data_IF_026748511872
#
_entry.id   IF_026748511872
#
_cell.length_a   1.000
_cell.length_b   1.000
_cell.length_c   1.000
_cell.angle_alpha   90.00
_cell.angle_beta   90.00
_cell.angle_gamma   90.00
#
_symmetry.space_group_name_H-M   'P 1'
#
loop_
_entity.id
_entity.type
_entity.pdbx_description
1 polymer ?
#
# COMPACT_ATOMS: atom_id res chain seq x y z
N UNK A 1 -30.95 40.65 -5.14
CA UNK A 1 -30.04 39.28 -5.95
C UNK A 1 -28.62 38.88 -5.46
N UNK A 2 -28.82 38.19 -4.51
CA UNK A 2 -26.98 38.18 -4.10
C UNK A 2 -26.51 37.02 -4.72
N UNK A 3 -25.91 37.12 -5.94
CA UNK A 3 -25.03 36.15 -7.20
C UNK A 3 -24.49 35.53 -5.64
N UNK A 4 -24.65 33.95 -5.25
CA UNK A 4 -23.83 33.04 -4.64
C UNK A 4 -22.22 32.93 -6.03
N UNK A 5 -21.39 33.64 -5.74
CA UNK A 5 -20.26 33.51 -6.67
C UNK A 5 -19.85 31.85 -5.85
N UNK A 6 -19.81 30.89 -6.70
CA UNK A 6 -19.60 29.56 -6.39
C UNK A 6 -17.94 29.43 -6.26
N UNK A 7 -17.70 29.23 -5.37
CA UNK A 7 -15.84 29.21 -5.69
C UNK A 7 -15.52 28.31 -6.08
N UNK A 8 -14.30 28.45 -7.52
CA UNK A 8 -14.22 27.70 -8.44
C UNK A 8 -13.57 25.85 -8.25
N UNK A 9 -13.76 25.84 -7.41
CA UNK A 9 -13.12 24.32 -7.01
C UNK A 9 -13.94 23.18 -6.29
N UNK A 10 -15.18 23.33 -6.22
CA UNK A 10 -16.10 22.36 -5.56
C UNK A 10 -16.53 20.88 -6.28
N UNK A 11 -16.03 21.05 -7.79
CA UNK A 11 -16.24 20.14 -8.95
C UNK A 11 -15.24 19.41 -9.39
N UNK A 12 -13.84 19.32 -8.72
CA UNK A 12 -12.93 18.25 -9.54
C UNK A 12 -13.14 16.83 -8.70
N UNK A 13 -13.93 15.99 -9.58
CA UNK A 13 -13.98 14.51 -9.60
C UNK A 13 -12.92 14.01 -9.28
N UNK A 14 -12.24 12.86 -7.82
CA UNK A 14 -10.96 12.78 -7.87
C UNK A 14 -10.55 10.99 -8.21
N UNK A 15 -11.99 10.61 -9.50
CA UNK A 15 -12.06 9.49 -9.64
C UNK A 15 -12.46 8.39 -8.61
N UNK A 16 -13.32 8.93 -7.88
CA UNK A 16 -14.53 7.86 -7.09
C UNK A 16 -15.90 8.25 -7.42
N UNK A 17 -15.87 9.32 -8.55
CA UNK A 17 -17.59 9.07 -8.64
C UNK A 17 -18.34 10.16 -7.78
N UNK A 18 -19.47 10.96 -8.21
CA UNK A 18 -20.23 11.80 -7.17
C UNK A 18 -21.62 10.89 -6.77
N UNK A 19 -21.52 9.45 -7.49
CA UNK A 19 -23.11 9.50 -6.88
C UNK A 19 -22.53 8.14 -5.06
N UNK A 20 -23.71 8.77 -4.78
CA UNK A 20 -23.83 7.66 -3.62
C UNK A 20 -24.35 6.74 -3.60
N UNK A 21 -23.70 5.22 -3.84
CA UNK A 21 -24.05 4.35 -3.35
C UNK A 21 -24.73 3.89 -1.97
N UNK A 22 -24.34 4.46 -0.96
CA UNK A 22 -24.35 4.00 -0.04
C UNK A 22 -24.21 5.10 1.19
N UNK A 23 -24.61 5.65 1.79
CA UNK A 23 -24.33 6.78 2.76
C UNK A 23 -23.06 6.20 3.91
N UNK A 24 -23.14 5.28 4.33
CA UNK A 24 -21.75 4.67 5.65
C UNK A 24 -20.42 4.02 4.22
N UNK A 25 -20.60 4.28 3.41
CA UNK A 25 -19.49 2.87 2.56
C UNK A 25 -18.56 3.84 2.88
N UNK A 26 -17.15 3.20 3.23
CA UNK A 26 -15.77 3.66 3.06
C UNK A 26 -15.36 3.91 1.88
N UNK A 27 -14.70 5.29 0.92
CA UNK A 27 -14.46 5.29 -0.12
C UNK A 27 -12.57 4.03 -0.19
N UNK A 28 -11.78 4.60 0.84
CA UNK A 28 -10.82 3.89 0.59
C UNK A 28 -10.85 3.47 2.13
N UNK A 29 -9.78 2.13 2.66
CA UNK A 29 -9.87 1.50 3.49
C UNK A 29 -8.58 2.75 4.47
N UNK A 30 -8.60 2.02 5.82
CA UNK A 30 -7.72 2.77 6.58
C UNK A 30 -6.27 2.29 6.37
N UNK A 31 -5.98 1.83 6.04
CA UNK A 31 -4.81 1.01 5.32
C UNK A 31 -4.21 1.56 3.99
N UNK A 32 -4.77 2.26 3.14
CA UNK A 32 -5.18 2.90 1.65
C UNK A 32 -5.62 2.08 0.92
N UNK A 33 -6.35 0.90 0.76
CA UNK A 33 -6.89 -0.10 0.57
C UNK A 33 -7.73 0.30 -0.75
N UNK A 34 -8.26 0.40 -1.69
CA UNK A 34 -9.08 0.76 -2.37
C UNK A 34 -10.36 -0.41 -2.16
N UNK A 35 -11.65 0.53 -1.34
CA UNK A 35 -12.84 -0.04 -1.21
C UNK A 35 -13.69 -0.76 -2.60
N UNK A 36 -13.05 -1.23 -3.34
CA UNK A 36 -13.80 -0.91 -5.04
C UNK A 36 -13.89 -2.46 -5.57
N UNK A 37 -14.69 -3.09 -5.68
CA UNK A 37 -14.91 -4.13 -6.46
C UNK A 37 -15.55 -3.77 -7.95
N UNK A 38 -14.07 -4.57 -8.53
CA UNK A 38 -14.16 -4.66 -10.23
C UNK A 38 -15.21 -5.65 -10.80
N UNK A 39 -16.29 -5.55 -11.40
CA UNK A 39 -17.08 -6.85 -11.84
C UNK A 39 -16.87 -6.67 -13.58
N UNK A 40 -17.57 -7.44 -13.88
CA UNK A 40 -17.61 -7.55 -15.30
C UNK A 40 -16.03 -8.35 -16.36
N UNK A 41 -15.57 -7.97 -16.05
CA UNK A 41 -14.15 -8.56 -16.67
C UNK A 41 -13.61 -10.24 -16.59
N UNK A 42 -13.24 -10.41 -17.32
CA UNK A 42 -12.73 -12.25 -17.33
C UNK A 42 -11.39 -11.88 -16.71
N UNK A 43 -11.39 -13.57 -15.83
CA UNK A 43 -9.88 -14.13 -14.55
C UNK A 43 -9.53 -12.76 -14.98
N UNK A 44 -8.52 -13.69 -16.80
CA UNK A 44 -7.09 -12.90 -17.21
C UNK A 44 -7.45 -11.94 -17.47
N UNK A 45 -8.45 -11.10 -17.65
CA UNK A 45 -8.08 -9.79 -17.95
C UNK A 45 -8.09 -8.76 -16.57
N UNK A 46 -8.16 -9.19 -15.67
CA UNK A 46 -8.27 -8.71 -14.42
C UNK A 46 -7.20 -8.77 -13.41
N UNK A 47 -6.53 -10.05 -14.08
CA UNK A 47 -4.84 -10.59 -13.49
C UNK A 47 -3.51 -9.99 -13.87
N UNK A 48 -3.05 -9.05 -13.12
CA UNK A 48 -1.63 -8.54 -13.61
C UNK A 48 -0.49 -9.86 -13.26
N UNK A 49 -0.35 -10.32 -13.98
CA UNK A 49 0.81 -11.64 -13.21
C UNK A 49 1.89 -11.22 -12.44
N UNK A 50 2.77 -10.23 -13.65
CA UNK A 50 4.14 -9.80 -12.85
C UNK A 50 3.66 -9.02 -11.63
N UNK A 51 2.32 -8.38 -11.32
CA UNK A 51 2.05 -7.25 -9.86
C UNK A 51 1.69 -9.13 -9.54
N UNK A 52 1.19 -9.46 -9.10
CA UNK A 52 0.51 -10.75 -8.20
C UNK A 52 2.01 -11.29 -7.93
N UNK A 53 3.02 -11.29 -8.98
CA UNK A 53 3.82 -12.24 -8.41
C UNK A 53 4.82 -11.11 -7.36
N UNK A 54 4.83 -10.19 -7.44
CA UNK A 54 5.73 -9.17 -6.75
C UNK A 54 5.67 -8.57 -5.85
N UNK A 55 4.27 -8.60 -5.38
CA UNK A 55 2.93 -8.60 -4.09
C UNK A 55 2.74 -9.40 -3.56
N UNK A 56 2.80 -10.61 -3.97
CA UNK A 56 2.49 -11.66 -2.78
C UNK A 56 3.40 -11.69 -1.92
N UNK A 57 2.72 -12.16 -0.55
CA UNK A 57 3.22 -12.43 0.86
C UNK A 57 4.64 -13.72 0.00
N UNK A 58 5.73 -13.06 0.79
CA UNK A 58 6.81 -13.73 0.96
C UNK A 58 6.47 -15.73 1.23
N UNK A 59 5.98 -16.23 2.04
CA UNK A 59 5.85 -17.99 1.84
C UNK A 59 5.22 -18.41 0.83
N UNK A 60 4.21 -17.62 0.41
CA UNK A 60 3.18 -17.82 -0.67
C UNK A 60 4.47 -17.92 -1.87
N UNK A 61 5.39 -17.04 -2.18
CA UNK A 61 6.07 -16.62 -3.40
C UNK A 61 7.00 -18.11 -3.08
N UNK A 62 7.41 -18.60 -2.27
CA UNK A 62 8.55 -19.51 -1.74
C UNK A 62 7.46 -20.65 -2.78
N UNK A 63 6.62 -21.23 -2.11
CA UNK A 63 6.02 -22.14 -1.77
C UNK A 63 5.88 -22.39 -3.74
N UNK A 64 5.48 -21.17 -4.33
CA UNK A 64 4.89 -21.06 -5.53
C UNK A 64 6.48 -21.97 -6.17
N UNK A 65 7.56 -20.87 -5.75
CA UNK A 65 8.86 -21.18 -6.93
C UNK A 65 8.64 -23.15 -6.29
N UNK A 66 8.92 -23.14 -5.49
CA UNK A 66 9.13 -25.00 -5.02
C UNK A 66 8.25 -25.80 -5.75
N UNK A 67 6.96 -25.93 -5.78
CA UNK A 67 5.97 -26.41 -5.99
C UNK A 67 6.05 -26.12 -7.66
N UNK A 68 6.16 -25.16 -8.24
CA UNK A 68 6.72 -25.05 -9.65
C UNK A 68 8.06 -25.10 -10.06
N UNK A 69 9.06 -25.74 -9.62
CA UNK A 69 9.92 -26.53 -9.75
C UNK A 69 9.97 -27.71 -9.76
N UNK A 70 9.03 -28.58 -8.16
CA UNK A 70 8.76 -29.79 -8.03
C UNK A 70 7.75 -30.39 -9.93
N UNK A 71 6.89 -28.78 -10.00
CA UNK A 71 6.09 -29.67 -11.53
C UNK A 71 6.70 -30.23 -12.66
N UNK A 72 7.72 -29.07 -12.52
CA UNK A 72 8.10 -29.07 -14.07
C UNK A 72 9.23 -30.45 -14.40
N UNK A 73 9.89 -30.74 -13.28
CA UNK A 73 10.73 -31.84 -13.01
C UNK A 73 9.94 -33.12 -13.00
N UNK A 74 8.39 -33.47 -12.69
CA UNK A 74 7.30 -34.20 -12.52
C UNK A 74 6.84 -34.15 -13.95
N UNK A 75 6.81 -33.20 -15.02
CA UNK A 75 6.88 -33.59 -16.42
C UNK A 75 7.83 -33.93 -17.05
N UNK A 76 8.83 -33.28 -17.06
CA UNK A 76 9.92 -33.88 -17.40
C UNK A 76 10.42 -35.43 -17.37
N UNK A 77 10.44 -35.95 -16.10
CA UNK A 77 10.16 -36.98 -15.20
C UNK A 77 9.25 -38.14 -15.86
N UNK A 78 8.03 -37.65 -16.35
CA UNK A 78 7.17 -38.58 -16.75
C UNK A 78 7.31 -37.90 -18.13
N UNK A 79 7.43 -37.20 -19.47
CA UNK A 79 7.68 -37.66 -20.48
C UNK A 79 9.24 -38.74 -20.65
N UNK A 80 10.10 -38.73 -19.85
CA UNK A 80 11.27 -40.05 -20.14
C UNK A 80 10.65 -41.27 -19.59
N UNK A 81 9.78 -41.15 -18.50
CA UNK A 81 9.33 -42.30 -18.25
C UNK A 81 8.53 -43.19 -19.53
N UNK A 82 7.41 -42.31 -20.16
CA UNK A 82 6.93 -42.63 -21.57
C UNK A 82 7.50 -43.35 -22.67
N UNK A 83 8.67 -42.15 -22.99
CA UNK A 83 9.04 -42.41 -24.16
C UNK A 83 10.00 -42.82 -24.60
N UNK A 84 11.05 -42.92 -23.55
CA UNK A 84 12.64 -43.83 -23.68
C UNK A 84 13.06 -44.29 -21.87
N UNK A 85 12.22 -44.75 -21.20
CA UNK A 85 12.72 -45.29 -19.65
C UNK A 85 14.01 -45.77 -19.77
N UNK A 86 14.54 -46.47 -20.32
CA UNK A 86 15.64 -47.65 -20.16
C UNK A 86 16.99 -47.08 -21.01
N UNK A 87 16.92 -45.97 -21.48
CA UNK A 87 18.15 -45.49 -21.84
C UNK A 87 18.17 -44.18 -21.33
N UNK A 88 18.24 -44.26 -19.69
CA UNK A 88 18.97 -43.46 -18.94
C UNK A 88 20.14 -44.59 -18.15
N UNK A 89 21.53 -43.66 -18.32
CA UNK A 89 22.33 -45.01 -17.39
C UNK A 89 22.21 -44.89 -16.25
N UNK A 90 23.02 -45.81 -15.42
CA UNK A 90 23.29 -45.66 -14.18
C UNK A 90 21.89 -45.66 -12.81
N UNK A 91 20.64 -45.99 -13.79
CA UNK A 91 19.72 -46.50 -12.88
C UNK A 91 19.92 -47.92 -11.93
N UNK A 92 19.39 -47.34 -10.49
CA UNK A 92 19.05 -48.89 -9.99
C UNK A 92 17.63 -49.26 -9.18
N UNK A 93 16.89 -49.89 -9.82
CA UNK A 93 16.09 -49.82 -9.48
C UNK A 93 15.28 -51.62 -8.93
N UNK A 94 14.58 -51.87 -8.51
CA UNK A 94 14.03 -53.18 -8.36
C UNK A 94 12.70 -53.52 -8.91
N UNK A 95 11.81 -52.42 -8.82
CA UNK A 95 10.29 -51.75 -8.91
C UNK A 95 10.28 -50.73 -9.89
N UNK A 96 8.95 -50.58 -10.58
CA UNK A 96 8.46 -49.53 -11.43
C UNK A 96 8.59 -47.80 -10.46
N UNK A 97 8.15 -47.99 -9.30
CA UNK A 97 8.31 -46.42 -8.57
C UNK A 97 9.49 -46.40 -8.87
N UNK A 98 10.77 -47.50 -7.95
CA UNK A 98 12.05 -47.19 -8.02
C UNK A 98 12.72 -45.84 -9.06
N UNK A 99 12.21 -47.03 -10.57
CA UNK A 99 12.08 -46.29 -11.91
C UNK A 99 12.13 -45.10 -11.69
N UNK A 100 10.41 -44.74 -11.59
CA UNK A 100 10.31 -43.47 -11.93
C UNK A 100 11.38 -42.40 -10.69
N UNK A 101 11.37 -42.77 -9.28
CA UNK A 101 11.97 -42.25 -8.79
C UNK A 101 13.68 -41.79 -9.47
N UNK A 102 13.74 -42.70 -10.02
CA UNK A 102 15.57 -42.68 -9.94
C UNK A 102 15.25 -41.53 -11.40
N UNK A 103 14.33 -41.93 -12.25
CA UNK A 103 14.42 -40.75 -13.40
C UNK A 103 13.68 -39.43 -12.62
N UNK A 104 13.10 -39.03 -11.92
CA UNK A 104 12.55 -38.21 -11.36
C UNK A 104 13.83 -37.05 -10.67
N UNK A 105 14.91 -37.76 -10.02
CA UNK A 105 16.26 -37.57 -10.12
C UNK A 105 17.19 -36.78 -10.51
N UNK A 106 17.25 -37.61 -12.20
CA UNK A 106 17.85 -37.44 -13.05
C UNK A 106 17.12 -36.17 -13.85
N UNK A 107 15.96 -35.57 -13.80
CA UNK A 107 15.36 -34.46 -14.38
C UNK A 107 15.71 -33.70 -13.29
N UNK A 108 15.80 -33.85 -11.69
CA UNK A 108 16.41 -32.76 -10.59
C UNK A 108 17.63 -32.54 -10.84
N UNK A 109 18.44 -33.47 -11.06
CA UNK A 109 19.76 -32.88 -11.72
C UNK A 109 20.40 -32.07 -12.87
N UNK A 110 19.75 -32.54 -14.17
CA UNK A 110 19.55 -31.94 -15.42
C UNK A 110 18.94 -30.59 -15.14
N UNK A 111 18.08 -30.76 -14.75
CA UNK A 111 16.92 -29.28 -14.50
C UNK A 111 17.84 -28.39 -13.79
N UNK A 112 18.45 -28.59 -12.50
CA UNK A 112 19.30 -28.19 -12.21
C UNK A 112 20.67 -27.26 -12.52
N UNK A 113 21.08 -28.19 -13.40
CA UNK A 113 22.55 -28.45 -14.13
C UNK A 113 23.37 -28.73 -13.12
N UNK A 114 23.17 -29.61 -11.93
CA UNK A 114 23.85 -30.44 -11.19
C UNK A 114 24.61 -31.43 -11.39
N UNK A 115 23.93 -32.22 -12.09
CA UNK A 115 24.32 -33.45 -12.95
C UNK A 115 25.70 -33.84 -12.23
N UNK A 116 25.68 -35.31 -11.21
CA UNK A 116 26.66 -35.59 -10.39
C UNK A 116 26.91 -36.68 -11.36
N UNK A 117 26.37 -37.10 -12.12
CA UNK A 117 27.20 -37.94 -13.74
C UNK A 117 27.08 -39.52 -13.32
N UNK A 118 26.27 -39.77 -12.36
CA UNK A 118 25.47 -41.02 -11.97
C UNK A 118 24.76 -41.39 -13.07
N UNK A 119 24.09 -40.40 -13.15
CA UNK A 119 22.62 -40.66 -14.09
C UNK A 119 22.95 -39.72 -14.99
N UNK A 120 22.92 -40.75 -16.61
CA UNK A 120 23.05 -40.15 -17.99
C UNK A 120 22.35 -40.74 -18.83
N UNK A 121 22.14 -39.53 -20.30
CA UNK A 121 21.42 -40.33 -21.37
C UNK A 121 22.00 -40.72 -21.86
N UNK A 122 21.60 -41.70 -22.68
CA UNK A 122 22.41 -42.41 -23.67
C UNK A 122 21.78 -43.08 -25.17
N UNK A 123 20.57 -42.46 -25.15
CA UNK A 123 20.03 -42.25 -26.67
C UNK A 123 19.89 -40.65 -27.05
N UNK A 124 20.02 -40.63 -27.91
CA UNK A 124 20.24 -39.38 -28.88
C UNK A 124 18.75 -38.18 -28.59
N UNK A 125 17.56 -38.88 -28.20
CA UNK A 125 16.00 -38.39 -27.80
C UNK A 125 16.42 -38.20 -25.93
N UNK A 126 16.97 -38.94 -25.22
CA UNK A 126 17.02 -38.33 -24.17
C UNK A 126 17.91 -37.50 -23.88
N UNK A 127 18.99 -37.20 -24.58
CA UNK A 127 20.16 -36.27 -24.43
C UNK A 127 19.63 -34.69 -25.14
N UNK A 128 18.56 -34.37 -26.25
CA UNK A 128 18.36 -34.30 -26.69
C UNK A 128 16.63 -33.13 -25.36
N UNK A 129 16.48 -34.23 -25.10
CA UNK A 129 15.48 -33.69 -23.91
C UNK A 129 16.44 -33.17 -22.78
N UNK A 130 17.05 -33.68 -22.20
CA UNK A 130 17.84 -33.37 -21.24
C UNK A 130 18.92 -31.76 -21.62
N UNK A 131 19.16 -31.59 -23.00
CA UNK A 131 19.12 -30.01 -23.30
C UNK A 131 18.24 -29.23 -23.17
N UNK A 132 17.56 -29.80 -23.41
CA UNK A 132 16.16 -28.71 -23.52
C UNK A 132 15.51 -28.30 -22.33
N UNK A 133 15.34 -29.56 -21.43
CA UNK A 133 15.11 -29.49 -19.66
C UNK A 133 16.43 -28.42 -18.79
N UNK A 134 17.70 -28.56 -19.29
CA UNK A 134 18.59 -28.07 -19.19
C UNK A 134 18.65 -26.31 -19.32
N UNK A 135 18.49 -26.22 -20.65
CA UNK A 135 17.77 -25.37 -20.81
C UNK A 135 16.52 -24.09 -20.01
N UNK A 136 15.56 -25.01 -19.90
CA UNK A 136 14.54 -24.67 -19.04
C UNK A 136 15.19 -23.94 -17.81
N UNK A 137 15.34 -25.07 -17.18
CA UNK A 137 15.98 -24.62 -15.69
C UNK A 137 16.70 -24.08 -15.42
N UNK A 138 17.55 -23.09 -16.75
CA UNK A 138 18.43 -22.12 -16.72
C UNK A 138 17.71 -20.30 -16.59
N UNK A 139 16.95 -20.52 -17.79
CA UNK A 139 15.68 -19.47 -18.27
C UNK A 139 14.75 -19.49 -16.76
N UNK A 140 14.19 -20.62 -16.02
CA UNK A 140 13.52 -20.67 -15.16
C UNK A 140 14.24 -20.27 -13.76
N UNK A 141 15.23 -20.49 -13.55
CA UNK A 141 16.16 -19.64 -12.67
C UNK A 141 16.53 -18.46 -12.68
N UNK A 142 16.87 -18.03 -14.27
CA UNK A 142 16.79 -16.04 -14.49
C UNK A 142 15.66 -15.76 -14.02
N UNK A 143 14.36 -16.27 -14.72
CA UNK A 143 13.12 -15.54 -14.20
C UNK A 143 12.86 -15.94 -12.61
N UNK A 144 12.62 -16.59 -11.99
CA UNK A 144 12.83 -16.80 -9.81
C UNK A 144 13.62 -15.48 -9.80
N UNK A 145 14.66 -15.87 -9.99
CA UNK A 145 16.18 -14.43 -9.77
C UNK A 145 15.84 -13.05 -9.79
N UNK A 146 14.95 -12.96 -11.27
CA UNK A 146 14.58 -11.19 -11.44
C UNK A 146 13.76 -11.02 -10.81
N UNK A 147 12.63 -11.91 -10.81
CA UNK A 147 10.86 -11.82 -9.70
C UNK A 147 11.86 -11.44 -7.99
N UNK A 148 12.84 -12.48 -7.78
CA UNK A 148 13.19 -11.84 -6.28
C UNK A 148 13.77 -10.36 -6.50
N UNK A 149 14.71 -10.51 -7.09
CA UNK A 149 15.19 -8.67 -7.57
C UNK A 149 13.99 -7.68 -7.10
N UNK A 150 13.33 -8.06 -8.10
CA UNK A 150 11.89 -7.07 -8.51
C UNK A 150 11.62 -7.25 -6.76
N UNK A 151 11.08 -7.67 -6.33
CA UNK A 151 10.61 -7.74 -4.90
C UNK A 151 11.20 -7.24 -3.96
N UNK A 152 12.68 -7.02 -4.31
CA UNK A 152 13.34 -6.82 -3.19
C UNK A 152 13.36 -5.29 -3.49
N UNK A 153 13.94 -4.59 -4.79
CA UNK A 153 13.87 -3.55 -5.22
C UNK A 153 12.51 -2.73 -5.12
N UNK A 154 11.37 -3.27 -4.50
CA UNK A 154 10.16 -2.90 -4.76
C UNK A 154 10.39 -1.83 -3.35
N UNK A 155 10.21 -0.08 -3.34
CA UNK A 155 10.19 0.51 -2.43
C UNK A 155 8.21 0.29 -1.55
N UNK A 156 8.60 0.31 -0.17
CA UNK A 156 7.91 0.67 0.32
C UNK A 156 7.96 1.73 1.63
N UNK A 157 7.37 2.57 1.47
CA UNK A 157 6.95 3.81 2.47
C UNK A 157 6.54 2.95 3.43
N UNK A 158 7.19 3.04 4.78
CA UNK A 158 6.57 2.87 5.74
C UNK A 158 6.09 3.79 6.85
N UNK A 159 5.00 4.68 6.72
CA UNK A 159 5.02 5.84 7.32
C UNK A 159 3.31 5.43 8.24
N UNK A 160 3.77 5.77 9.58
CA UNK A 160 3.03 5.68 10.50
C UNK A 160 1.80 6.56 10.24
N UNK A 161 0.13 6.37 10.43
CA UNK A 161 -0.61 7.43 10.51
C UNK A 161 -1.19 7.04 12.13
N UNK A 162 -1.62 8.12 12.66
CA UNK A 162 -2.24 8.18 13.35
C UNK A 162 -3.60 7.72 13.58
N UNK A 163 -4.31 6.50 14.46
CA UNK A 163 -5.29 6.04 14.28
C UNK A 163 -6.51 7.09 14.58
N UNK A 164 -6.51 8.33 15.13
CA UNK A 164 -7.43 8.97 14.94
C UNK A 164 -6.95 10.16 14.28
N UNK A 165 -8.02 10.99 13.65
CA UNK A 165 -7.30 12.77 13.25
C UNK A 165 -8.35 13.61 14.48
N UNK A 166 -7.83 14.56 14.86
CA UNK A 166 -8.20 15.38 15.98
C UNK A 166 -8.72 16.78 15.22
N UNK A 167 -9.98 17.15 15.96
CA UNK A 167 -9.92 18.66 15.77
C UNK A 167 -9.55 18.79 17.05
N UNK A 168 -8.43 19.84 16.78
CA UNK A 168 -7.47 20.54 18.31
C UNK A 168 -7.61 21.87 18.08
N UNK A 169 -7.62 23.22 19.09
CA UNK A 169 -6.94 23.90 19.11
C UNK A 169 -5.72 24.31 18.60
N UNK A 170 -5.70 25.43 17.78
CA UNK A 170 -4.34 26.06 16.83
C UNK A 170 -4.57 27.42 16.49
N UNK A 171 -3.50 27.87 16.99
CA UNK A 171 -2.84 29.85 16.85
C UNK A 171 -4.30 30.62 17.30
N UNK A 172 -5.20 30.15 18.14
CA UNK A 172 -6.41 31.00 18.37
C UNK A 172 -7.74 30.52 18.03
N UNK A 173 -7.82 29.43 17.00
CA UNK A 173 -8.99 28.99 16.66
C UNK A 173 -8.61 27.39 16.47
N UNK A 174 -9.19 26.90 15.67
CA UNK A 174 -9.60 25.08 15.43
C UNK A 174 -8.88 25.00 13.96
N UNK A 175 -8.27 23.65 14.44
CA UNK A 175 -7.72 23.24 13.05
C UNK A 175 -8.22 21.36 13.09
N UNK A 176 -7.88 21.12 12.08
CA UNK A 176 -7.92 19.57 12.00
C UNK A 176 -6.47 18.72 11.34
N UNK A 177 -6.17 17.87 12.46
CA UNK A 177 -4.65 17.45 12.47
C UNK A 177 -4.97 15.95 12.75
N UNK A 178 -3.79 15.46 11.15
CA UNK A 178 -3.16 13.97 12.03
C UNK A 178 -1.77 13.87 11.83
N UNK A 179 -1.24 13.16 12.39
CA UNK A 179 0.17 12.92 13.07
C UNK A 179 0.22 12.03 11.90
N UNK A 180 1.36 12.24 11.50
CA UNK A 180 2.59 10.93 10.73
C UNK A 180 3.74 10.55 11.27
N UNK A 181 4.48 9.75 11.60
CA UNK A 181 5.91 9.51 11.37
C UNK A 181 6.57 8.09 10.80
N UNK A 182 7.91 8.31 10.39
CA UNK A 182 8.83 7.27 9.70
C UNK A 182 8.56 6.08 10.43
N UNK A 183 8.22 5.10 10.23
CA UNK A 183 8.27 3.79 10.90
C UNK A 183 9.72 3.39 10.32
N UNK A 184 10.31 3.74 9.35
CA UNK A 184 11.88 2.76 9.13
C UNK A 184 12.65 4.10 9.84
N UNK A 185 14.12 3.25 9.75
CA UNK A 185 15.02 4.24 10.05
C UNK A 185 15.79 5.31 8.77
N UNK A 186 15.23 4.67 7.68
CA UNK A 186 15.82 5.39 6.05
C UNK A 186 15.26 6.69 6.11
N UNK A 187 15.98 7.83 5.61
CA UNK A 187 15.26 8.72 5.50
C UNK A 187 13.87 9.30 4.40
N UNK A 188 12.88 9.88 5.04
CA UNK A 188 12.38 10.08 3.54
C UNK A 188 12.35 11.87 3.07
N UNK A 189 12.68 12.38 1.97
CA UNK A 189 13.11 13.40 1.65
C UNK A 189 11.89 13.99 0.98
N UNK A 190 11.56 15.26 0.79
CA UNK A 190 10.72 15.76 0.45
C UNK A 190 8.89 15.18 0.57
N UNK A 191 8.64 14.92 1.65
CA UNK A 191 7.38 14.48 1.96
C UNK A 191 6.50 15.40 1.81
N UNK A 192 5.29 15.50 0.91
CA UNK A 192 4.13 16.33 0.62
C UNK A 192 2.76 15.73 0.99
N UNK A 193 2.25 16.36 1.65
CA UNK A 193 0.77 15.94 2.00
C UNK A 193 -0.31 16.35 1.13
N UNK A 194 -1.08 15.69 1.16
CA UNK A 194 -2.06 16.01 0.46
C UNK A 194 -3.52 15.39 1.48
N UNK A 195 -4.47 16.53 1.64
CA UNK A 195 -5.96 15.94 2.39
C UNK A 195 -7.29 16.40 1.65
N UNK A 196 -7.86 15.27 0.91
CA UNK A 196 -9.49 15.55 0.36
C UNK A 196 -10.41 14.96 1.43
N UNK A 197 -11.16 15.96 1.64
CA UNK A 197 -12.63 16.13 2.25
C UNK A 197 -13.56 15.28 1.16
N UNK A 198 -13.93 14.17 1.50
CA UNK A 198 -15.28 13.78 0.51
C UNK A 198 -16.34 13.75 1.88
N UNK A 199 -17.63 14.41 1.47
CA UNK A 199 -18.66 14.51 2.32
C UNK A 199 -19.89 14.23 1.30
N UNK A 200 -21.20 14.34 1.89
CA UNK A 200 -22.48 14.05 1.04
C UNK A 200 -23.59 15.55 1.48
N UNK A 201 -23.37 16.22 0.36
CA UNK A 201 -24.21 17.21 0.69
C UNK A 201 -25.81 17.00 -0.16
N UNK A 202 -26.81 17.27 -0.01
CA UNK A 202 -28.16 17.12 -0.19
C UNK A 202 -28.99 18.63 -0.91
N UNK A 203 -28.93 17.97 -2.10
CA UNK A 203 -29.09 19.53 -3.18
C UNK A 203 -30.10 18.77 -3.92
N UNK A 204 -31.93 19.69 -3.62
CA UNK A 204 -32.53 19.15 -4.72
C UNK A 204 -33.28 18.14 -4.24
N UNK A 205 -33.35 17.52 -3.17
CA UNK A 205 -33.72 15.83 -2.55
C UNK A 205 -33.05 15.23 -2.97
N UNK A 206 -31.42 15.46 -3.60
CA UNK A 206 -30.84 14.18 -4.46
C UNK A 206 -29.24 14.57 -3.29
N UNK A 207 -29.00 13.30 -3.07
CA UNK A 207 -27.37 13.26 -2.01
C UNK A 207 -26.50 12.85 -3.06
N UNK A 208 -25.40 14.02 -2.92
CA UNK A 208 -24.76 14.20 -3.94
C UNK A 208 -23.21 13.68 -3.42
N UNK A 209 -22.14 12.72 -3.38
CA UNK A 209 -20.98 12.95 -2.71
C UNK A 209 -20.29 14.10 -3.57
N UNK A 210 -19.90 15.50 -2.27
CA UNK A 210 -18.51 16.31 -3.24
C UNK A 210 -17.11 15.83 -2.53
N UNK A 211 -16.38 16.73 -3.09
CA UNK A 211 -15.12 16.46 -2.49
C UNK A 211 -14.09 18.19 -2.69
N UNK A 212 -13.41 18.34 -1.32
CA UNK A 212 -12.90 20.09 -1.39
C UNK A 212 -11.36 19.17 -1.01
N UNK A 213 -10.41 19.64 -1.66
CA UNK A 213 -8.82 19.82 -1.27
C UNK A 213 -8.87 20.64 0.29
N UNK A 214 -8.11 19.82 0.99
CA UNK A 214 -7.79 20.86 2.12
C UNK A 214 -6.62 21.72 2.19
N UNK A 215 -7.01 23.34 2.41
CA UNK A 215 -5.71 23.92 2.51
C UNK A 215 -4.77 23.58 3.75
N UNK A 216 -3.63 23.16 3.61
CA UNK A 216 -2.64 22.63 4.18
C UNK A 216 -1.70 23.93 5.40
N UNK A 217 -1.33 23.97 6.44
CA UNK A 217 -0.66 24.74 6.63
C UNK A 217 1.14 24.88 6.45
N UNK A 218 1.07 23.47 6.26
CA UNK A 218 2.51 23.22 4.75
C UNK A 218 2.23 21.93 4.57
N UNK A 219 2.22 22.32 3.23
CA UNK A 219 2.25 20.85 2.21
C UNK A 219 3.55 19.89 1.93
N UNK A 220 4.16 20.45 2.23
CA UNK A 220 5.72 19.57 2.34
C UNK A 220 6.83 20.16 3.25
N UNK A 221 7.60 18.97 3.85
CA UNK A 221 8.76 19.29 4.60
C UNK A 221 9.86 18.80 4.14
N UNK A 222 10.97 18.90 4.26
CA UNK A 222 12.47 18.73 3.74
C UNK A 222 12.99 17.48 4.04
N UNK A 223 12.34 16.62 5.28
CA UNK A 223 12.78 15.97 6.04
C UNK A 223 11.53 15.17 6.87
N UNK A 224 11.21 13.94 6.83
CA UNK A 224 10.59 13.46 7.93
C UNK A 224 11.55 12.14 8.74
N UNK A 225 12.51 12.60 9.30
CA UNK A 225 12.86 11.60 10.29
C UNK A 225 12.56 11.08 11.72
N UNK A 226 11.56 12.38 12.37
CA UNK A 226 10.91 11.97 13.62
C UNK A 226 9.26 12.13 13.09
N UNK A 227 8.50 12.93 13.43
CA UNK A 227 6.89 12.97 13.46
C UNK A 227 6.53 14.25 12.55
N UNK A 228 5.24 14.58 11.78
CA UNK A 228 4.91 16.00 10.90
C UNK A 228 3.20 15.52 11.24
N UNK A 229 2.89 16.64 12.59
CA UNK A 229 1.53 17.00 12.35
C UNK A 229 1.22 17.20 10.99
N UNK A 230 0.18 16.94 10.52
CA UNK A 230 -0.50 17.73 9.30
C UNK A 230 -1.34 18.11 9.81
N UNK A 231 -1.33 19.31 9.30
CA UNK A 231 -2.18 20.57 9.94
C UNK A 231 -3.07 21.54 9.29
N UNK A 232 -4.68 21.34 8.89
CA UNK A 232 -5.46 21.82 8.07
C UNK A 232 -6.03 22.97 9.01
N UNK A 233 -6.06 24.44 8.89
CA UNK A 233 -6.78 25.59 9.81
C UNK A 233 -8.05 25.16 9.08
N UNK A 234 -8.95 25.75 10.17
CA UNK A 234 -10.65 25.65 9.86
C UNK A 234 -10.65 26.76 9.78
N UNK A 235 -10.10 27.84 8.82
CA UNK A 235 -10.52 29.32 8.95
C UNK A 235 -11.80 29.70 7.81
N UNK A 236 -12.31 30.66 7.61
CA UNK A 236 -13.09 31.06 6.72
C UNK A 236 -12.97 30.73 4.73
N UNK A 237 -12.03 30.22 4.75
CA UNK A 237 -11.77 29.41 3.59
C UNK A 237 -11.40 27.91 3.59
N UNK A 238 -11.89 27.43 4.76
CA UNK A 238 -12.07 25.90 4.73
C UNK A 238 -13.46 25.63 4.64
N UNK A 239 -13.93 24.25 3.92
CA UNK A 239 -15.25 23.66 3.33
C UNK A 239 -15.89 23.62 4.66
N UNK A 240 -15.26 23.01 6.17
CA UNK A 240 -16.00 23.00 7.48
C UNK A 240 -16.14 23.97 8.42
N UNK A 241 -15.75 25.28 7.55
CA UNK A 241 -15.91 26.75 8.60
C UNK A 241 -17.38 26.59 8.86
N UNK A 242 -17.73 27.00 10.45
CA UNK A 242 -19.27 26.64 10.96
C UNK A 242 -19.73 25.83 11.09
N UNK A 243 -19.13 24.29 10.84
CA UNK A 243 -19.37 22.95 10.67
C UNK A 243 -19.52 22.37 12.41
N UNK A 244 -20.69 22.10 12.55
CA UNK A 244 -20.59 21.26 14.00
C UNK A 244 -20.10 20.02 14.17
N UNK A 245 -19.95 18.98 15.23
CA UNK A 245 -19.28 17.87 15.65
C UNK A 245 -20.77 16.79 14.67
N UNK A 246 -21.77 17.91 15.10
CA UNK A 246 -23.21 16.95 14.06
C UNK A 246 -23.17 17.14 12.94
N UNK A 247 -22.65 18.06 12.32
CA UNK A 247 -22.69 18.21 10.52
C UNK A 247 -21.57 17.31 10.26
N UNK A 248 -20.45 17.31 10.55
CA UNK A 248 -19.31 16.19 9.91
C UNK A 248 -19.72 14.93 10.30
N UNK A 249 -20.64 14.47 11.35
CA UNK A 249 -21.35 12.77 11.29
C UNK A 249 -21.98 13.02 10.44
N UNK A 250 -23.43 13.71 10.50
CA UNK A 250 -24.52 13.71 9.45
C UNK A 250 -23.89 13.84 8.07
N UNK A 251 -23.12 14.29 7.77
CA UNK A 251 -22.49 14.93 6.09
C UNK A 251 -22.09 13.54 5.66
N UNK A 252 -21.86 12.05 6.60
CA UNK A 252 -20.89 11.00 6.03
C UNK A 252 -19.30 11.75 5.37
N UNK A 253 -18.69 12.42 6.45
CA UNK A 253 -17.67 12.68 5.86
C UNK A 253 -16.14 11.66 6.06
N UNK A 254 -15.57 11.86 5.11
CA UNK A 254 -14.37 10.83 4.80
C UNK A 254 -13.06 11.84 4.19
N UNK A 255 -11.93 11.52 5.16
CA UNK A 255 -10.91 12.55 4.82
C UNK A 255 -9.87 11.17 4.34
N UNK A 256 -9.30 12.05 2.95
CA UNK A 256 -8.82 10.75 2.56
C UNK A 256 -7.20 11.69 2.29
N UNK A 257 -6.15 10.84 3.01
CA UNK A 257 -4.96 11.75 3.34
C UNK A 257 -3.96 10.97 2.37
N UNK A 258 -3.30 11.58 1.30
CA UNK A 258 -1.74 11.36 0.24
C UNK A 258 -0.85 11.27 0.69
N UNK A 259 0.22 10.84 0.83
CA UNK A 259 1.52 11.65 1.67
C UNK A 259 2.74 11.12 0.30
N UNK A 260 3.20 11.78 -0.61
CA UNK A 260 4.09 11.36 -0.91
C UNK A 260 5.52 11.76 -0.86
N UNK A 261 6.29 11.10 -1.24
CA UNK A 261 7.91 10.75 -0.28
C UNK A 261 8.66 10.43 -1.50
N UNK A 262 9.78 11.18 -1.09
CA UNK A 262 10.70 10.20 -2.04
C UNK A 262 11.90 9.46 -0.94
N UNK A 263 12.36 8.38 -1.07
CA UNK A 263 12.59 7.12 -0.40
C UNK A 263 14.11 7.13 -1.20
N UNK A 264 15.43 7.33 -0.55
CA UNK A 264 16.81 7.64 -0.20
C UNK A 264 17.27 6.14 -0.74
N UNK A 265 17.04 4.90 -0.11
CA UNK A 265 17.53 3.85 -0.50
C UNK A 265 17.07 2.99 -1.81
N UNK A 266 16.40 3.28 -2.08
CA UNK A 266 15.79 2.66 -3.76
C UNK A 266 15.64 4.05 -4.54
N UNK A 267 15.86 5.41 -4.41
CA UNK A 267 15.84 6.55 -5.06
C UNK A 267 14.61 6.65 -5.66
N UNK A 268 13.55 6.53 -5.19
CA UNK A 268 12.32 6.44 -5.60
C UNK A 268 10.87 6.93 -4.79
N UNK A 269 10.28 7.93 -5.58
CA UNK A 269 8.99 8.63 -5.54
C UNK A 269 8.48 6.99 -4.79
N UNK A 270 7.58 7.06 -3.02
CA UNK A 270 6.57 6.39 -2.95
C UNK A 270 5.50 7.33 -2.80
N UNK A 271 4.47 6.54 -2.40
CA UNK A 271 3.13 7.14 -2.27
C UNK A 271 2.37 5.94 -0.73
N UNK A 272 2.06 6.76 0.19
CA UNK A 272 0.95 6.43 1.18
C UNK A 272 -0.07 6.58 0.99
N UNK A 273 -0.93 6.10 1.69
CA UNK A 273 -2.35 6.70 1.64
C UNK A 273 -3.42 6.40 3.13
N UNK A 274 -4.15 7.09 3.84
CA UNK A 274 -4.90 6.57 4.72
C UNK A 274 -6.20 7.23 4.19
N UNK A 275 -7.70 7.09 5.32
CA UNK A 275 -8.89 7.48 5.19
C UNK A 275 -8.88 7.59 6.81
N UNK A 276 -10.05 8.94 7.14
CA UNK A 276 -10.45 9.32 8.27
C UNK A 276 -11.66 9.50 8.13
N UNK A 277 -12.96 8.44 8.97
CA UNK A 277 -14.16 8.48 8.73
C UNK A 277 -14.75 9.39 9.77
N UNK A 278 -15.98 10.04 9.76
CA UNK A 278 -16.19 11.42 10.56
C UNK A 278 -16.10 10.77 12.21
N UNK A 279 -16.59 9.24 12.32
CA UNK A 279 -16.49 8.80 13.61
C UNK A 279 -14.75 8.73 13.87
N UNK A 280 -14.31 8.85 12.93
CA UNK A 280 -12.59 8.44 13.60
C UNK A 280 -11.92 9.88 13.84
N UNK A 281 -12.87 11.06 13.87
CA UNK A 281 -12.31 12.43 14.49
C UNK A 281 -12.82 12.61 15.43
N UNK A 282 -11.86 12.96 16.33
CA UNK A 282 -11.91 13.30 17.36
C UNK A 282 -11.79 14.75 18.22
N UNK A 283 -12.79 14.98 18.51
CA UNK A 283 -13.07 17.01 18.75
C UNK A 283 -12.39 17.37 20.80
N UNK A 284 -12.09 18.17 20.28
CA UNK A 284 -11.29 19.00 21.78
C UNK A 284 -10.61 18.29 22.09
N UNK A 285 -9.39 17.39 21.17
CA UNK A 285 -8.33 16.95 21.80
C UNK A 285 -6.86 17.59 21.07
N UNK A 286 -5.78 17.44 21.67
CA UNK A 286 -4.86 17.43 21.19
C UNK A 286 -3.73 16.01 21.51
N UNK A 287 -2.58 16.18 20.33
CA UNK A 287 -1.94 15.12 20.31
C UNK A 287 -1.06 15.25 21.33
N UNK A 288 -0.25 14.35 22.16
CA UNK A 288 0.25 14.35 23.24
C UNK A 288 2.13 14.34 22.80
N UNK A 289 2.87 15.31 23.10
CA UNK A 289 4.74 15.00 22.48
C UNK A 289 5.37 13.83 22.37
N UNK A 290 5.29 13.39 21.52
CA UNK A 290 6.18 11.85 21.60
C UNK A 290 7.93 11.83 21.46
N UNK A 291 8.20 12.95 21.21
CA UNK A 291 9.67 13.40 21.29
C UNK A 291 10.66 13.49 22.57
N UNK A 292 11.47 12.87 23.01
CA UNK A 292 11.93 13.55 24.09
C UNK A 292 13.45 12.99 24.18
N UNK A 293 14.24 13.69 25.23
CA UNK A 293 15.96 13.44 24.56
C UNK A 293 15.83 12.27 25.21
N UNK A 294 17.26 11.10 24.52
CA UNK A 294 17.53 10.19 24.60
C UNK A 294 19.17 10.10 25.13
N UNK A 295 19.66 8.93 25.52
CA UNK A 295 21.27 9.00 25.90
C UNK A 295 22.76 9.81 24.75
N UNK A 296 23.57 10.06 25.22
CA UNK A 296 23.98 10.63 24.45
C UNK A 296 24.12 11.41 23.21
N UNK A 297 22.75 12.37 23.58
CA UNK A 297 22.47 13.19 22.96
C UNK A 297 22.04 13.40 21.99
N UNK A 298 21.25 11.90 21.37
CA UNK A 298 20.35 11.31 21.00
C UNK A 298 18.67 11.96 21.02
N UNK A 299 17.58 11.74 20.14
CA UNK A 299 16.67 12.22 20.29
C UNK A 299 15.72 10.50 20.12
N UNK A 300 15.04 10.29 21.06
CA UNK A 300 13.90 9.55 20.82
C UNK A 300 12.61 9.91 20.40
N UNK A 301 11.92 8.92 19.53
CA UNK A 301 10.97 9.17 18.65
C UNK A 301 9.97 7.97 19.77
N UNK A 302 8.90 8.24 20.09
CA UNK A 302 7.73 6.95 20.90
C UNK A 302 7.07 6.57 19.72
N UNK A 303 7.35 5.69 18.92
CA UNK A 303 6.20 5.87 17.58
C UNK A 303 4.64 4.61 18.24
N UNK A 304 5.16 4.02 18.83
CA UNK A 304 4.23 3.73 19.99
C UNK A 304 2.74 4.53 20.69
N UNK A 305 3.34 5.80 20.65
CA UNK A 305 2.57 6.52 21.23
C UNK A 305 2.34 7.85 20.05
N UNK A 306 2.08 7.52 19.07
CA UNK A 306 1.60 7.94 17.75
C UNK A 306 0.32 8.60 17.78
N UNK A 307 -0.67 8.14 18.50
CA UNK A 307 -2.14 7.59 18.89
C UNK A 307 -2.32 8.82 19.92
N UNK A 308 -1.59 9.03 20.70
CA UNK A 308 -1.42 9.42 22.48
C UNK A 308 -2.24 10.96 22.28
N UNK A 309 -3.38 11.20 22.73
CA UNK A 309 -3.54 12.30 22.24
C UNK A 309 -4.75 12.74 24.26
N UNK A 310 -4.30 14.41 24.32
CA UNK A 310 -5.81 14.81 25.48
C UNK A 310 -6.63 15.48 25.30
N UNK A 311 -7.38 15.95 25.85
CA UNK A 311 -8.48 16.82 26.22
C UNK A 311 -7.95 17.87 26.26
N UNK A 312 -8.25 18.67 25.55
CA UNK A 312 -7.93 20.29 24.41
C UNK A 312 -8.76 21.09 24.71
N UNK A 313 -9.41 22.27 25.08
CA UNK A 313 -10.54 22.65 24.70
C UNK A 313 -10.21 23.26 23.77
N UNK A 314 -11.64 23.39 22.58
CA UNK A 314 -11.47 24.04 21.50
C UNK A 314 -11.77 25.92 21.83
N UNK A 315 -11.49 26.28 21.26
CA UNK A 315 -11.98 27.84 20.53
C UNK A 315 -13.34 27.73 20.70
N UNK A 316 -14.25 28.37 21.89
CA UNK A 316 -15.67 28.72 21.60
C UNK A 316 -15.51 30.08 20.36
N UNK A 317 -16.23 29.97 19.19
CA UNK A 317 -16.24 31.14 17.97
C UNK A 317 -15.18 32.18 18.37
N UNK A 318 -14.12 32.40 17.59
CA UNK A 318 -13.47 33.97 17.83
C UNK A 318 -14.80 34.90 17.16
N UNK A 319 -15.14 35.22 18.03
CA UNK A 319 -16.12 36.48 17.20
C UNK A 319 -14.85 37.20 16.65
N UNK A 320 -14.17 37.73 15.59
CA UNK A 320 -13.95 38.89 15.39
C UNK A 320 -14.57 39.80 15.34
N UNK A 321 -13.94 40.37 16.64
CA UNK A 321 -14.91 41.77 17.09
C UNK A 321 -14.49 42.59 15.97
N UNK A 322 -15.69 43.09 15.00
CA UNK A 322 -15.77 44.39 14.22
C UNK A 322 -15.30 45.31 15.14
N UNK A 323 -13.67 45.99 14.83
CA UNK A 323 -13.53 46.45 14.93
C UNK A 323 -14.12 47.65 13.95
N UNK A 324 -14.81 48.90 14.78
CA UNK A 324 -14.98 50.05 13.79
C UNK A 324 -14.07 50.88 13.17
N UNK A 325 -13.59 50.60 11.86
CA UNK A 325 -12.54 51.42 11.03
C UNK A 325 -13.18 52.73 11.30
N UNK A 326 -12.45 54.11 12.33
CA UNK A 326 -12.62 55.31 12.35
C UNK A 326 -11.60 55.76 11.14
#
# INVERSE_FOLDING_TARGET
MHRRIFKQDEFREIGFGNKVVDVNQRLMNKDGSSNVKRAGLRFYESTNLYHELITMPWLKFFFLVFFSYIAVNFLFAFVYFLVDPDHIGGMIYTNSTEKFKEIFFFSAQSLTTVGYGRLNPTSTFNSALAAIESLTGLLGFALATGLLYGRFSRPVARILFSKNALIAPYKGFTAFMIRIANKNRSELLDPEATIVMSYINEENGNKLRKFANLKLELTHVTLLTMSWTIVHPIDEESPMYNWSEEDILKSDVEFLVLVKAYEETFAQTVHTRSSYKAEEVVFGAKFIPIIKPGDNNSVIVELNRINDHATAPLFEEVKFSEEPKQ
#
